data_IF_538303122155
#
_entry.id   IF_538303122155
#
_cell.length_a   1.000
_cell.length_b   1.000
_cell.length_c   1.000
_cell.angle_alpha   90.00
_cell.angle_beta   90.00
_cell.angle_gamma   90.00
#
_symmetry.space_group_name_H-M   'P 1'
#
loop_
_entity.id
_entity.type
_entity.pdbx_description
1 polymer ?
#
# COMPACT_ATOMS: atom_id res chain seq x y z
N UNK A 1 14.18 42.31 -19.46
CA UNK A 1 14.33 41.35 -18.54
C UNK A 1 14.47 40.57 -17.24
N UNK A 2 14.33 41.51 -16.45
CA UNK A 2 13.90 41.07 -14.80
C UNK A 2 12.63 40.47 -14.87
N UNK A 3 11.22 40.56 -15.57
CA UNK A 3 9.96 40.21 -15.70
C UNK A 3 10.43 38.55 -16.24
N UNK A 4 10.91 38.33 -17.24
CA UNK A 4 11.39 37.22 -17.87
C UNK A 4 12.01 36.00 -17.14
N UNK A 5 12.73 36.58 -16.03
CA UNK A 5 14.00 36.30 -15.28
C UNK A 5 12.79 35.40 -13.78
N UNK A 6 11.84 36.50 -13.61
CA UNK A 6 10.58 35.95 -12.30
C UNK A 6 9.92 35.07 -13.05
N UNK A 7 9.42 35.22 -14.42
CA UNK A 7 8.43 33.98 -15.06
C UNK A 7 9.43 32.18 -14.69
N UNK A 8 11.00 32.61 -15.72
CA UNK A 8 11.85 31.61 -15.20
C UNK A 8 11.73 31.04 -14.32
N UNK A 9 11.84 31.62 -12.71
CA UNK A 9 12.47 31.41 -11.18
C UNK A 9 10.88 30.78 -11.18
N UNK A 10 9.61 31.26 -11.25
CA UNK A 10 8.60 30.59 -10.91
C UNK A 10 7.96 29.26 -11.65
N UNK A 11 8.43 29.11 -12.58
CA UNK A 11 8.29 27.86 -13.52
C UNK A 11 9.32 26.80 -12.85
N UNK A 12 10.01 26.99 -13.01
CA UNK A 12 11.31 26.25 -12.42
C UNK A 12 11.17 25.95 -10.93
N UNK A 13 10.27 26.61 -10.20
CA UNK A 13 9.81 26.47 -8.87
C UNK A 13 9.13 25.24 -8.63
N UNK A 14 7.74 25.52 -9.36
CA UNK A 14 6.91 24.96 -9.53
C UNK A 14 7.05 23.65 -10.67
N UNK A 15 8.35 23.27 -11.25
CA UNK A 15 8.37 22.19 -11.22
C UNK A 15 9.28 21.17 -10.64
N UNK A 16 10.22 22.18 -9.54
CA UNK A 16 10.80 21.23 -8.65
C UNK A 16 10.02 20.91 -7.70
N UNK A 17 9.22 21.94 -7.47
CA UNK A 17 7.39 21.39 -6.16
C UNK A 17 7.28 20.04 -6.96
N UNK A 18 6.58 20.08 -8.07
CA UNK A 18 5.74 18.80 -8.96
C UNK A 18 6.93 17.50 -8.48
N UNK A 19 8.53 17.83 -9.15
CA UNK A 19 9.54 16.89 -9.10
C UNK A 19 9.53 16.02 -7.64
N UNK A 20 9.41 17.01 -6.75
CA UNK A 20 9.68 16.57 -5.67
C UNK A 20 8.52 15.60 -4.67
N UNK A 21 7.50 15.94 -5.07
CA UNK A 21 6.23 14.96 -4.90
C UNK A 21 5.81 13.69 -5.47
N UNK A 22 6.39 13.60 -7.03
CA UNK A 22 7.11 12.26 -7.14
C UNK A 22 7.00 10.78 -6.35
N UNK A 23 8.25 11.48 -5.90
CA UNK A 23 9.01 10.39 -4.78
C UNK A 23 8.54 10.05 -3.33
N UNK A 24 7.33 9.62 -3.22
CA UNK A 24 6.87 8.94 -2.18
C UNK A 24 7.53 7.76 -1.11
N UNK A 25 8.49 8.05 -0.05
CA UNK A 25 9.15 6.86 0.43
C UNK A 25 7.83 6.21 0.71
N UNK A 26 8.35 4.58 1.40
CA UNK A 26 7.62 3.69 1.96
C UNK A 26 7.26 4.45 3.58
N UNK A 27 6.00 4.28 3.19
CA UNK A 27 5.23 4.70 4.81
C UNK A 27 4.20 4.11 5.15
N UNK A 28 4.03 4.02 6.42
CA UNK A 28 3.19 3.38 7.07
C UNK A 28 2.06 4.88 7.84
N UNK A 29 0.46 4.01 7.80
CA UNK A 29 -0.53 5.66 8.57
C UNK A 29 -1.66 4.78 8.88
N UNK A 30 -2.35 5.40 9.09
CA UNK A 30 -3.77 4.68 9.88
C UNK A 30 -5.27 5.50 8.77
N UNK A 31 -6.55 5.33 9.06
CA UNK A 31 -7.34 5.79 8.16
C UNK A 31 -7.36 7.68 9.10
N UNK A 32 -6.86 7.89 10.08
CA UNK A 32 -6.71 9.10 10.83
C UNK A 32 -5.99 10.10 10.46
N UNK A 33 -5.01 9.59 9.58
CA UNK A 33 -4.55 10.27 8.39
C UNK A 33 -4.74 10.30 7.21
N UNK A 34 -6.23 11.26 7.00
CA UNK A 34 -7.39 11.34 6.08
C UNK A 34 -6.18 11.70 4.65
N UNK A 35 -5.20 12.63 4.57
CA UNK A 35 -4.73 13.07 3.66
C UNK A 35 -3.53 11.80 3.23
N UNK A 36 -2.82 10.83 4.20
CA UNK A 36 -1.96 9.66 3.52
C UNK A 36 -3.49 8.47 2.86
N UNK A 37 -3.95 8.31 4.27
CA UNK A 37 -5.33 7.91 3.18
C UNK A 37 -5.85 7.71 1.88
N UNK A 38 -6.14 8.89 1.72
CA UNK A 38 -7.15 8.74 0.36
C UNK A 38 -5.71 9.37 -0.97
N UNK A 39 -4.31 9.60 -0.60
CA UNK A 39 -3.40 9.66 -1.56
C UNK A 39 -2.57 8.17 -2.04
N UNK A 40 -2.70 7.64 -0.93
CA UNK A 40 -1.60 6.44 -0.71
C UNK A 40 -2.26 5.08 -1.05
N UNK A 41 -3.30 4.94 -0.51
CA UNK A 41 -4.52 3.72 -0.77
C UNK A 41 -5.22 3.66 -1.43
N UNK A 42 -4.87 2.35 -2.46
CA UNK A 42 -5.87 2.64 -3.60
C UNK A 42 -7.33 1.82 -3.16
N UNK A 43 -8.19 2.23 -4.07
CA UNK A 43 -9.37 1.79 -3.41
C UNK A 43 -9.53 0.25 -3.28
N UNK A 44 -9.44 -0.89 -3.76
CA UNK A 44 -9.01 -2.09 -3.49
C UNK A 44 -8.59 -2.36 -2.15
N UNK A 45 -7.74 -1.45 -1.84
CA UNK A 45 -7.49 -1.73 0.15
C UNK A 45 -8.35 -0.83 0.69
N UNK A 46 -8.95 -0.23 0.16
CA UNK A 46 -9.99 0.83 1.20
C UNK A 46 -11.08 0.09 1.49
N UNK A 47 -11.60 -0.38 -0.29
CA UNK A 47 -12.60 -1.23 0.07
C UNK A 47 -12.54 -2.60 0.97
N UNK A 48 -11.45 -2.69 1.52
CA UNK A 48 -11.16 -4.45 2.17
C UNK A 48 -12.29 -4.53 3.33
N UNK A 49 -13.12 -5.54 3.37
CA UNK A 49 -13.24 -5.29 5.13
C UNK A 49 -12.71 -4.99 6.45
N UNK A 50 -13.27 -4.36 6.96
CA UNK A 50 -12.20 -4.08 8.52
C UNK A 50 -12.40 -5.50 9.50
N UNK A 51 -11.56 -6.35 8.88
CA UNK A 51 -11.72 -7.59 10.10
C UNK A 51 -11.05 -7.40 11.57
N UNK A 52 -10.36 -6.64 11.49
CA UNK A 52 -9.53 -6.30 13.17
C UNK A 52 -9.87 -4.88 13.42
N UNK A 53 -9.78 -4.75 14.90
CA UNK A 53 -9.83 -3.56 15.47
C UNK A 53 -8.24 -3.01 15.34
N UNK A 54 -7.22 -3.24 15.37
CA UNK A 54 -5.85 -2.70 15.61
C UNK A 54 -5.48 -3.46 13.98
N UNK A 55 -5.90 -2.30 12.84
CA UNK A 55 -5.12 -2.14 11.95
C UNK A 55 -4.61 -0.92 11.22
N UNK A 56 -3.56 -1.24 10.08
CA UNK A 56 -3.27 0.27 9.81
C UNK A 56 -2.81 -0.43 8.61
N UNK A 57 -2.36 0.83 7.60
CA UNK A 57 -1.87 0.50 6.06
C UNK A 57 -0.85 1.38 5.76
N UNK A 58 -0.05 0.51 4.40
CA UNK A 58 1.44 0.61 4.33
C UNK A 58 1.01 1.40 2.97
N UNK A 59 2.14 2.15 2.30
CA UNK A 59 2.16 2.66 0.92
C UNK A 59 3.90 1.75 0.68
N UNK A 60 4.58 1.20 -0.63
CA UNK A 60 5.24 0.43 -0.67
C UNK A 60 5.51 1.63 -2.18
N UNK A 61 6.59 2.59 -2.57
CA UNK A 61 6.62 2.97 -4.14
C UNK A 61 7.22 1.41 -4.63
N UNK A 62 7.09 1.94 -5.64
CA UNK A 62 7.98 0.74 -6.92
C UNK A 62 9.38 1.11 -6.65
N UNK A 63 10.23 0.39 -6.18
CA UNK A 63 11.78 0.19 -6.57
C UNK A 63 11.99 0.27 -8.23
N UNK A 64 12.70 0.68 -8.97
CA UNK A 64 13.11 0.36 -10.25
C UNK A 64 12.53 -0.58 -10.98
N UNK A 65 12.08 -1.71 -10.10
CA UNK A 65 11.16 -2.82 -10.77
C UNK A 65 9.59 -2.68 -10.14
N UNK A 66 8.74 -2.19 -11.18
CA UNK A 66 7.23 -1.70 -10.96
C UNK A 66 6.67 -3.65 -10.21
N UNK A 67 5.60 -3.58 -9.30
CA UNK A 67 4.62 -2.04 -9.41
C UNK A 67 4.64 -1.48 -8.03
N UNK A 68 3.96 -0.64 -7.92
CA UNK A 68 3.31 0.26 -6.44
C UNK A 68 2.55 -1.03 -5.90
N UNK A 69 2.73 -0.88 -4.54
CA UNK A 69 2.11 -1.15 -3.38
C UNK A 69 1.35 -0.25 -2.73
N UNK A 70 0.12 -0.65 -2.03
CA UNK A 70 -0.68 -0.48 -1.28
C UNK A 70 -1.03 -1.55 -0.02
N UNK A 71 -1.13 -1.43 0.75
CA UNK A 71 -1.64 -2.91 1.95
C UNK A 71 -2.40 -2.41 3.25
N UNK A 72 -2.87 -3.18 3.42
CA UNK A 72 -3.69 -3.12 4.96
C UNK A 72 -3.26 -4.58 5.76
N UNK A 73 -3.12 -4.37 6.76
CA UNK A 73 -2.41 -4.77 8.37
C UNK A 73 -3.43 -5.34 8.90
N UNK A 74 -4.21 -6.71 9.53
CA UNK A 74 -4.47 -6.70 10.23
C UNK A 74 -4.26 -7.43 11.13
N UNK A 75 -4.14 -6.60 12.56
CA UNK A 75 -3.36 -7.12 13.64
C UNK A 75 -4.39 -8.23 14.85
N UNK A 76 -3.63 -8.41 16.06
CA UNK A 76 -4.47 -8.89 17.28
C UNK A 76 -6.04 -10.31 16.70
N UNK A 77 -5.51 -10.97 15.83
CA UNK A 77 -6.49 -11.54 15.44
C UNK A 77 -6.88 -12.98 16.25
N UNK A 78 -8.19 -12.71 16.44
CA UNK A 78 -8.58 -13.93 17.37
C UNK A 78 -8.89 -15.48 16.63
N UNK A 79 -9.71 -15.16 15.38
CA UNK A 79 -9.54 -16.23 14.24
C UNK A 79 -9.05 -16.18 12.71
N UNK A 80 -7.74 -16.22 12.70
CA UNK A 80 -7.00 -15.85 11.58
C UNK A 80 -7.16 -17.08 10.54
N UNK A 81 -7.81 -17.87 10.60
CA UNK A 81 -8.31 -18.79 9.38
C UNK A 81 -9.77 -18.12 8.83
N UNK A 82 -10.58 -17.80 9.67
CA UNK A 82 -11.84 -17.16 9.34
C UNK A 82 -11.29 -15.55 9.08
N UNK A 83 -10.95 -14.53 8.96
CA UNK A 83 -9.91 -13.60 8.63
C UNK A 83 -10.10 -13.54 6.95
N UNK A 84 -8.50 -14.81 7.35
CA UNK A 84 -8.23 -15.35 6.13
C UNK A 84 -8.59 -15.79 4.89
N UNK A 85 -10.42 -16.65 5.08
CA UNK A 85 -11.70 -17.04 4.27
C UNK A 85 -12.07 -15.55 3.66
N UNK A 86 -12.29 -14.91 4.80
CA UNK A 86 -12.89 -13.67 4.52
C UNK A 86 -12.23 -12.35 3.25
N UNK A 87 -10.97 -12.63 3.52
CA UNK A 87 -10.17 -11.94 2.50
C UNK A 87 -10.35 -12.71 1.45
N UNK A 88 -9.80 -13.49 1.19
CA UNK A 88 -9.58 -14.70 0.22
C UNK A 88 -11.48 -14.53 -0.45
N UNK A 89 -12.30 -14.35 0.02
CA UNK A 89 -13.72 -14.12 -0.16
C UNK A 89 -13.85 -12.63 -1.24
N UNK A 90 -13.52 -11.85 -0.04
CA UNK A 90 -12.95 -10.41 -0.70
C UNK A 90 -12.23 -10.37 -2.26
N UNK A 91 -11.21 -10.78 -2.21
CA UNK A 91 -10.39 -10.94 -3.20
C UNK A 91 -11.12 -11.44 -4.41
N UNK A 92 -11.27 -12.68 -4.12
CA UNK A 92 -12.33 -13.34 -5.62
C UNK A 92 -13.84 -12.23 -6.00
N UNK A 93 -13.94 -11.59 -5.25
CA UNK A 93 -15.05 -10.42 -5.82
C UNK A 93 -14.77 -9.57 -7.13
N UNK A 94 -13.35 -9.12 -6.24
CA UNK A 94 -12.96 -8.10 -7.22
C UNK A 94 -12.31 -8.48 -8.58
N UNK A 95 -12.31 -9.92 -9.11
CA UNK A 95 -11.84 -10.66 -10.01
C UNK A 95 -10.13 -10.32 -10.50
N UNK A 96 -9.42 -9.47 -9.87
CA UNK A 96 -8.36 -9.52 -9.33
C UNK A 96 -7.36 -10.73 -9.26
N UNK A 97 -6.79 -11.01 -10.39
CA UNK A 97 -5.86 -12.17 -9.50
C UNK A 97 -5.02 -12.23 -7.96
N UNK A 98 -5.25 -13.15 -7.36
CA UNK A 98 -4.05 -13.32 -6.18
C UNK A 98 -2.78 -14.15 -6.40
N UNK A 99 -1.92 -13.67 -6.36
CA UNK A 99 -0.78 -14.73 -6.32
C UNK A 99 -0.60 -15.19 -4.69
N UNK A 100 -0.20 -16.44 -4.81
CA UNK A 100 0.68 -17.20 -3.72
C UNK A 100 1.77 -17.62 -3.74
N UNK A 101 2.74 -17.45 -2.90
CA UNK A 101 4.29 -17.72 -2.86
C UNK A 101 5.34 -16.74 -3.87
N UNK A 102 5.33 -15.73 -3.63
CA UNK A 102 6.58 -14.73 -4.40
C UNK A 102 7.61 -15.53 -4.20
N UNK A 103 8.52 -15.99 -5.45
CA UNK A 103 9.50 -16.95 -5.94
C UNK A 103 10.79 -15.80 -6.71
N UNK A 104 12.18 -15.81 -6.20
CA UNK A 104 12.82 -15.40 -7.19
C UNK A 104 12.77 -15.78 -8.17
N UNK A 105 12.33 -15.00 -9.58
CA UNK A 105 12.41 -15.56 -10.60
C UNK A 105 11.13 -15.69 -11.48
N UNK A 106 10.24 -15.85 -10.40
CA UNK A 106 9.22 -15.68 -11.37
C UNK A 106 7.85 -14.47 -11.20
N UNK A 107 8.20 -13.94 -11.52
CA UNK A 107 7.66 -12.20 -11.88
C UNK A 107 6.19 -12.18 -11.82
N UNK A 108 5.04 -11.73 -11.47
CA UNK A 108 3.97 -11.15 -11.94
C UNK A 108 3.62 -10.97 -13.22
N UNK A 109 3.22 -11.36 -14.30
CA UNK A 109 3.21 -10.76 -15.60
C UNK A 109 1.74 -9.77 -15.50
N UNK A 110 1.14 -9.74 -14.33
CA UNK A 110 -0.20 -9.60 -14.39
C UNK A 110 0.18 -7.68 -13.84
N UNK A 111 -0.39 -6.92 -14.54
CA UNK A 111 -0.59 -5.64 -14.43
C UNK A 111 -0.87 -4.93 -12.97
N UNK A 112 -2.04 -6.08 -12.47
CA UNK A 112 -2.36 -5.58 -11.26
C UNK A 112 -2.76 -6.57 -10.41
N UNK A 113 -2.51 -7.01 -8.81
CA UNK A 113 -3.04 -8.43 -8.31
C UNK A 113 -2.44 -7.74 -6.62
N UNK A 114 -3.43 -9.58 -6.05
CA UNK A 114 -3.24 -9.35 -4.48
C UNK A 114 -2.34 -10.29 -4.12
N UNK A 115 -1.80 -9.92 -3.09
CA UNK A 115 -1.19 -11.35 -2.15
C UNK A 115 -1.50 -10.91 -0.39
N UNK A 116 -1.55 -12.51 0.00
CA UNK A 116 -1.96 -12.52 1.17
C UNK A 116 -0.51 -13.13 2.59
N UNK A 117 -0.06 -12.14 2.42
CA UNK A 117 0.56 -12.57 3.65
C UNK A 117 0.42 -12.45 5.19
N UNK A 118 0.85 -13.88 5.81
CA UNK A 118 0.53 -14.25 7.63
C UNK A 118 2.54 -13.70 7.68
N UNK A 119 1.86 -12.80 8.47
CA UNK A 119 3.46 -12.08 9.47
C UNK A 119 3.14 -11.79 10.69
N UNK A 120 4.30 -11.47 11.14
CA UNK A 120 4.49 -11.20 13.19
C UNK A 120 4.92 -9.62 12.83
N UNK A 121 3.90 -8.87 13.42
CA UNK A 121 4.40 -7.58 13.72
C UNK A 121 4.47 -6.85 15.25
N UNK A 122 5.83 -6.61 15.48
CA UNK A 122 6.04 -6.28 17.02
C UNK A 122 5.73 -4.67 17.27
N UNK A 123 4.80 -4.97 18.20
CA UNK A 123 4.15 -3.65 18.45
C UNK A 123 5.26 -2.72 19.46
N UNK A 124 5.53 -1.99 18.70
CA UNK A 124 6.88 -0.80 19.30
C UNK A 124 6.20 -0.13 20.70
N UNK A 125 5.31 -0.18 20.88
CA UNK A 125 4.93 0.08 22.94
C UNK A 125 4.68 -1.13 23.53
N UNK A 126 4.17 -2.31 23.32
CA UNK A 126 4.59 -3.04 24.48
C UNK A 126 5.81 -4.01 24.15
N UNK A 127 6.37 -3.70 22.89
CA UNK A 127 7.27 -5.27 22.28
C UNK A 127 6.61 -6.72 22.48
N UNK A 128 5.43 -6.91 22.38
CA UNK A 128 4.64 -8.16 22.04
C UNK A 128 4.64 -8.07 20.56
N UNK A 129 4.83 -9.37 20.12
CA UNK A 129 4.33 -9.36 18.77
C UNK A 129 2.78 -10.21 18.74
N UNK A 130 2.76 -9.45 17.48
CA UNK A 130 0.77 -10.03 17.53
C UNK A 130 1.33 -10.55 15.44
N UNK A 131 0.60 -12.01 15.80
CA UNK A 131 0.04 -12.16 14.17
C UNK A 131 -0.52 -11.27 13.45
N UNK A 132 -0.18 -11.39 12.19
CA UNK A 132 -1.42 -10.42 11.30
C UNK A 132 -0.97 -10.94 9.96
N UNK A 133 -2.40 -10.51 9.45
CA UNK A 133 -3.09 -10.78 8.19
C UNK A 133 -2.75 -9.55 7.27
N UNK A 134 -1.70 -9.85 6.33
CA UNK A 134 -1.26 -8.65 5.35
C UNK A 134 -2.17 -9.33 3.96
N UNK A 135 -2.85 -8.10 3.76
CA UNK A 135 -3.18 -7.70 2.09
C UNK A 135 -3.15 -6.68 1.30
N UNK A 136 -1.91 -7.07 0.31
CA UNK A 136 -1.07 -6.14 -0.68
C UNK A 136 -1.87 -6.02 -1.76
N UNK A 137 -1.85 -5.12 -2.37
CA UNK A 137 -2.65 -4.71 -4.07
C UNK A 137 -1.38 -3.97 -4.29
N UNK A 138 -0.86 -4.74 -5.80
CA UNK A 138 0.37 -4.80 -6.52
C UNK A 138 -0.70 -3.98 -7.68
N UNK A 139 0.38 -2.62 -8.40
CA UNK A 139 -0.49 -1.94 -9.39
C UNK A 139 0.56 -1.47 -10.14
N UNK A 140 1.24 -1.86 -11.39
CA UNK A 140 1.60 -1.07 -12.41
C UNK A 140 1.24 0.25 -12.57
N UNK A 141 2.33 1.23 -12.58
CA UNK A 141 2.12 2.64 -13.17
C UNK A 141 1.97 2.62 -14.54
N UNK A 142 0.84 3.04 -14.87
CA UNK A 142 0.63 3.04 -16.65
C UNK A 142 0.93 4.38 -17.15
#
# INVERSE_FOLDING_TARGET
>A
MKTILTIFISLSSLLFFWGWLIIVPYTIYTEKDIFKYYTLTYKEIRDVPRLSNNYYFSYGPSDEATPQTSAIYLCDLTHINDTYRELLSYVESTKIPLIDGFSLGNYPTFQEYFQIVKTKEKNNKTGKESECLMLIFSKEQG
#
